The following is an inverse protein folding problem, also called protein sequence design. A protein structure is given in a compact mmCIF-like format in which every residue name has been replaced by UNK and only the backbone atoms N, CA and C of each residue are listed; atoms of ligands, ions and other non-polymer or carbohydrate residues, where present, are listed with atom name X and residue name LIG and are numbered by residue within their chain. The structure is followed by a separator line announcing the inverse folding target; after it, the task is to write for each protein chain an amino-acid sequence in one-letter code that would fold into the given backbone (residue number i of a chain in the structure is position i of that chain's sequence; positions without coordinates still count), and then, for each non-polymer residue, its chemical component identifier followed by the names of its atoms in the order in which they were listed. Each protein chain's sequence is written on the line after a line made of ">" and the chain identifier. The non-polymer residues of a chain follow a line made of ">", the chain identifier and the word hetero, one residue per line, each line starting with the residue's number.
data_IF_081994124051
#
_entry.id   IF_081994124051
#
_cell.length_a   1.000
_cell.length_b   1.000
_cell.length_c   1.000
_cell.angle_alpha   90.00
_cell.angle_beta   90.00
_cell.angle_gamma   90.00
#
_symmetry.space_group_name_H-M   'P 1'
#
loop_
_entity.id
_entity.type
_entity.pdbx_description
1 polymer ?
#
# COMPACT_ATOMS: atom_id res chain seq x y z
N UNK A 1 9.73 -34.04 17.46
CA UNK A 1 10.95 -32.85 16.87
C UNK A 1 9.83 -31.68 16.11
N UNK A 2 10.45 -30.74 16.54
CA UNK A 2 9.96 -29.63 16.40
C UNK A 2 10.17 -28.93 14.93
N UNK A 3 9.02 -28.32 14.15
CA UNK A 3 9.30 -28.02 12.92
C UNK A 3 8.28 -26.42 13.31
N UNK A 4 9.36 -25.74 12.68
CA UNK A 4 8.27 -23.95 12.85
C UNK A 4 8.15 -23.88 11.27
N UNK A 5 6.82 -23.62 11.38
CA UNK A 5 6.53 -22.94 10.14
C UNK A 5 5.60 -21.13 10.58
N UNK A 6 6.36 -20.30 9.45
CA UNK A 6 5.96 -19.33 9.41
C UNK A 6 4.53 -18.59 8.63
N UNK A 7 3.57 -18.15 9.76
CA UNK A 7 2.66 -17.41 9.53
C UNK A 7 2.39 -16.18 8.48
N UNK A 8 2.38 -16.50 7.32
CA UNK A 8 1.71 -15.48 6.17
C UNK A 8 0.74 -15.44 5.95
N UNK A 9 -0.45 -15.88 6.12
CA UNK A 9 -1.45 -15.81 5.59
C UNK A 9 -2.53 -14.34 6.07
N UNK A 10 -2.86 -13.68 5.44
CA UNK A 10 -4.25 -12.38 4.95
C UNK A 10 -4.39 -11.98 3.91
N UNK A 11 -5.01 -11.94 3.48
CA UNK A 11 -5.57 -11.47 2.07
C UNK A 11 -5.81 -12.28 0.67
N UNK A 12 -7.23 -12.59 0.95
CA UNK A 12 -7.99 -12.58 -0.44
C UNK A 12 -9.57 -11.86 -0.15
N UNK A 13 -9.75 -10.84 -1.47
CA UNK A 13 -11.18 -10.86 -1.65
C UNK A 13 -11.40 -9.21 -1.58
N UNK A 14 -10.91 -8.56 -2.54
CA UNK A 14 -11.50 -7.07 -2.95
C UNK A 14 -11.91 -7.02 -4.57
N UNK A 15 -12.60 -7.93 -5.58
CA UNK A 15 -12.56 -7.66 -6.63
C UNK A 15 -13.82 -8.49 -7.52
N UNK A 16 -14.90 -8.16 -6.67
CA UNK A 16 -16.57 -8.09 -7.14
C UNK A 16 -17.40 -7.54 -6.07
N UNK A 17 -18.31 -6.79 -6.77
CA UNK A 17 -19.88 -6.48 -5.98
C UNK A 17 -19.53 -4.67 -5.49
N UNK A 18 -20.28 -4.32 -6.09
CA UNK A 18 -20.27 -2.65 -5.89
C UNK A 18 -21.72 -2.66 -6.41
N UNK A 19 -22.40 -2.15 -5.33
CA UNK A 19 -23.95 -1.61 -5.07
C UNK A 19 -24.10 -0.66 -4.22
N UNK A 20 -24.65 0.15 -3.73
CA UNK A 20 -24.95 0.72 -2.77
C UNK A 20 -26.31 0.81 -1.73
N UNK A 21 -25.96 -0.19 -0.39
CA UNK A 21 -26.98 0.04 0.44
C UNK A 21 -26.40 1.52 1.49
N UNK A 22 -28.12 2.26 1.58
CA UNK A 22 -27.78 3.42 2.82
C UNK A 22 -27.78 2.90 4.02
N UNK A 23 -26.78 3.10 4.86
CA UNK A 23 -27.20 3.41 6.71
C UNK A 23 -26.69 4.50 6.99
N UNK A 24 -27.40 5.40 7.59
CA UNK A 24 -27.27 6.45 8.61
C UNK A 24 -26.47 5.88 9.66
N UNK A 25 -25.19 6.76 9.67
CA UNK A 25 -24.33 6.64 11.09
C UNK A 25 -23.78 8.23 11.22
N UNK A 26 -24.13 8.84 11.82
CA UNK A 26 -23.73 10.38 12.10
C UNK A 26 -22.45 9.98 12.15
N UNK A 27 -21.93 11.36 11.24
CA UNK A 27 -20.68 12.23 11.15
C UNK A 27 -20.13 13.06 12.60
N UNK A 28 -19.04 12.36 13.33
CA UNK A 28 -18.93 13.46 14.29
C UNK A 28 -17.34 14.05 13.27
N UNK A 29 -17.43 14.84 12.56
CA UNK A 29 -16.65 15.52 12.44
C UNK A 29 -14.79 15.98 12.81
N UNK A 30 -14.14 16.00 12.36
CA UNK A 30 -13.04 16.22 13.19
C UNK A 30 -12.92 17.92 12.85
N UNK A 31 -12.94 19.11 13.62
CA UNK A 31 -12.68 20.04 13.76
C UNK A 31 -10.93 19.99 13.77
N UNK A 32 -10.21 19.99 12.75
CA UNK A 32 -8.87 20.66 12.80
C UNK A 32 -9.27 22.54 12.79
N UNK A 33 -8.52 23.07 13.62
CA UNK A 33 -8.86 24.35 13.89
C UNK A 33 -8.45 25.45 12.47
N UNK A 34 -9.35 25.59 12.00
CA UNK A 34 -9.17 26.49 10.56
C UNK A 34 -9.36 28.20 11.23
N UNK A 35 -8.36 28.69 11.53
CA UNK A 35 -8.46 30.04 11.69
C UNK A 35 -9.26 30.80 11.00
N UNK A 36 -10.46 31.04 10.93
CA UNK A 36 -11.32 31.40 10.23
C UNK A 36 -10.97 33.11 9.72
N UNK A 37 -9.98 33.16 9.24
CA UNK A 37 -10.06 34.67 8.06
C UNK A 37 -10.10 34.37 6.70
N UNK A 38 -10.72 34.12 6.30
CA UNK A 38 -11.22 34.92 4.52
C UNK A 38 -10.28 34.00 3.59
N UNK A 39 -11.00 33.52 2.43
CA UNK A 39 -11.96 33.74 1.22
C UNK A 39 -12.60 32.80 0.45
N UNK A 40 -13.64 32.58 0.37
CA UNK A 40 -14.41 31.51 -0.52
C UNK A 40 -13.84 30.98 -2.06
N UNK A 41 -13.10 30.24 -2.26
CA UNK A 41 -12.85 29.31 -2.78
C UNK A 41 -13.03 28.09 -2.60
N UNK A 42 -14.05 27.04 -3.47
CA UNK A 42 -14.76 25.65 -3.67
C UNK A 42 -12.99 25.31 -4.51
N UNK A 43 -12.48 24.43 -3.77
CA UNK A 43 -11.41 23.21 -4.44
C UNK A 43 -11.53 21.62 -4.00
N UNK A 44 -11.61 21.10 -5.03
CA UNK A 44 -12.30 19.85 -5.00
C UNK A 44 -11.50 18.80 -3.74
N UNK A 45 -11.83 18.54 -2.90
CA UNK A 45 -11.94 17.66 -1.88
C UNK A 45 -12.46 16.16 -2.14
N UNK A 46 -12.05 15.76 -3.69
CA UNK A 46 -13.12 14.55 -4.05
C UNK A 46 -12.23 13.50 -3.90
N UNK A 47 -11.34 13.40 -4.06
CA UNK A 47 -9.92 12.04 -4.12
C UNK A 47 -9.45 11.99 -2.70
N UNK A 48 -9.27 12.82 -1.44
CA UNK A 48 -8.99 12.88 0.17
C UNK A 48 -10.88 11.75 0.56
N UNK A 49 -11.59 12.93 0.04
CA UNK A 49 -13.21 12.37 0.73
C UNK A 49 -13.26 11.08 -0.05
N UNK A 50 -13.10 10.44 -1.69
CA UNK A 50 -13.51 9.34 -1.83
C UNK A 50 -12.72 7.84 -1.32
N UNK A 51 -11.12 8.32 -1.18
CA UNK A 51 -10.25 7.22 -0.24
C UNK A 51 -11.16 7.05 1.01
N UNK A 52 -11.48 8.36 1.80
CA UNK A 52 -11.45 8.16 3.09
C UNK A 52 -13.26 7.61 3.08
N UNK A 53 -13.53 8.06 2.35
CA UNK A 53 -14.96 7.20 2.13
C UNK A 53 -14.99 5.28 1.52
N UNK A 54 -14.15 5.28 0.99
CA UNK A 54 -13.37 4.04 0.50
C UNK A 54 -12.89 2.93 2.16
N UNK A 55 -12.57 3.93 3.27
CA UNK A 55 -11.64 3.12 3.95
C UNK A 55 -11.92 3.66 5.72
N UNK A 56 -13.15 4.66 5.63
CA UNK A 56 -12.40 5.33 7.09
C UNK A 56 -13.30 4.33 8.20
N UNK A 57 -13.85 3.33 8.53
CA UNK A 57 -14.05 2.77 9.21
C UNK A 57 -13.34 1.65 9.20
N UNK A 58 -12.58 1.18 8.33
CA UNK A 58 -11.04 0.71 8.61
C UNK A 58 -10.03 0.78 8.99
N UNK A 59 -10.29 2.29 8.80
CA UNK A 59 -8.69 3.38 9.07
C UNK A 59 -9.04 3.76 10.95
N UNK A 60 -10.29 3.06 11.24
CA UNK A 60 -10.52 3.62 12.63
C UNK A 60 -10.17 2.10 13.72
N UNK A 61 -10.43 1.04 12.80
CA UNK A 61 -10.29 -0.23 13.23
C UNK A 61 -8.64 -0.80 13.68
N UNK A 62 -8.01 0.22 12.51
CA UNK A 62 -6.33 0.35 12.40
C UNK A 62 -5.91 1.07 13.43
N UNK A 63 -6.67 2.29 13.87
CA UNK A 63 -6.06 3.20 14.81
C UNK A 63 -6.07 2.10 16.35
N UNK A 64 -7.39 1.40 15.89
CA UNK A 64 -7.81 0.77 17.62
C UNK A 64 -6.54 -0.22 17.99
N UNK A 65 -6.55 -1.19 17.09
CA UNK A 65 -5.42 -2.34 17.63
C UNK A 65 -4.12 -1.43 17.48
N UNK A 66 -3.52 -0.57 16.86
CA UNK A 66 -2.26 0.60 16.95
C UNK A 66 -2.31 0.77 18.20
N UNK A 67 -3.26 1.45 18.59
CA UNK A 67 -3.13 1.81 19.93
C UNK A 67 -3.13 0.85 21.27
N UNK A 68 -4.01 -0.31 20.96
CA UNK A 68 -3.76 -1.86 21.89
C UNK A 68 -2.36 -2.17 21.76
N UNK A 69 -1.76 -2.19 20.70
CA UNK A 69 -0.41 -3.01 20.66
C UNK A 69 0.82 -1.85 21.03
N UNK A 70 0.50 -0.21 20.79
CA UNK A 70 1.76 0.65 21.39
C UNK A 70 1.20 0.43 23.33
N UNK A 71 0.50 0.50 23.93
CA UNK A 71 0.39 0.09 24.92
C UNK A 71 0.44 -1.03 25.50
N UNK A 72 0.87 -2.26 24.60
CA UNK A 72 0.81 -3.55 24.95
C UNK A 72 2.99 -3.52 25.15
N UNK A 73 3.51 -2.81 23.84
CA UNK A 73 4.93 -2.56 24.30
C UNK A 73 5.15 -1.68 24.50
N UNK A 74 4.63 -1.15 25.71
CA UNK A 74 5.07 0.55 25.75
C UNK A 74 6.40 0.63 26.36
N UNK A 75 7.26 -0.24 27.50
CA UNK A 75 8.37 -0.51 27.96
C UNK A 75 9.44 -0.77 26.96
N UNK A 76 9.03 -0.90 25.20
CA UNK A 76 10.18 -0.99 24.07
C UNK A 76 10.09 0.21 23.41
N UNK A 77 11.70 -0.21 22.62
CA UNK A 77 11.17 1.29 21.31
C UNK A 77 10.84 0.61 20.31
N UNK A 78 9.67 1.23 20.18
CA UNK A 78 8.73 1.01 18.91
C UNK A 78 8.93 1.70 17.66
N UNK A 79 8.47 1.39 16.87
CA UNK A 79 8.36 2.05 15.37
C UNK A 79 6.81 1.70 14.56
N UNK A 80 6.02 2.45 13.84
CA UNK A 80 5.07 2.60 13.06
C UNK A 80 5.69 2.55 11.81
N UNK A 81 5.05 1.06 10.54
CA UNK A 81 5.72 0.84 9.75
C UNK A 81 4.27 0.83 8.46
N UNK A 82 3.90 2.23 8.04
CA UNK A 82 2.65 1.45 6.99
C UNK A 82 3.28 1.51 5.57
N UNK A 83 2.47 0.35 5.36
CA UNK A 83 2.89 0.22 3.12
C UNK A 83 1.69 0.15 2.73
N UNK A 84 1.24 0.15 1.22
CA UNK A 84 0.48 -0.27 0.13
C UNK A 84 0.92 -0.22 -0.74
N UNK A 85 0.20 -0.40 -1.62
CA UNK A 85 0.78 -0.50 -3.24
C UNK A 85 -0.68 0.02 -3.74
N UNK A 86 -0.93 1.12 -5.10
CA UNK A 86 -1.70 1.98 -5.43
C UNK A 86 -2.67 2.69 -4.62
N UNK A 87 -3.87 1.86 -5.06
CA UNK A 87 -5.10 2.35 -3.62
C UNK A 87 -4.79 2.08 -3.01
N UNK A 88 -3.69 1.34 -2.43
CA UNK A 88 -3.17 0.94 -0.99
C UNK A 88 -2.85 1.69 -0.62
N UNK A 89 -1.54 2.54 -1.44
CA UNK A 89 -0.23 3.10 -0.60
C UNK A 89 -0.71 4.57 -0.41
N UNK A 90 -2.10 5.04 -1.06
CA UNK A 90 -2.87 6.52 -0.94
C UNK A 90 -3.44 6.02 0.80
N UNK A 91 -4.44 4.69 1.12
CA UNK A 91 -4.73 4.82 1.95
C UNK A 91 -3.77 4.77 3.36
N UNK A 92 -2.31 3.82 3.09
CA UNK A 92 -1.88 4.07 3.99
C UNK A 92 -1.25 5.05 4.35
N UNK A 93 -0.84 5.74 3.36
CA UNK A 93 -0.26 7.70 3.87
C UNK A 93 -1.29 8.36 4.68
N UNK A 94 -2.62 8.20 4.14
CA UNK A 94 -3.83 8.72 4.90
C UNK A 94 -3.68 8.39 6.19
N UNK A 95 -3.84 6.80 6.49
CA UNK A 95 -3.20 6.37 8.05
C UNK A 95 -2.57 6.08 8.67
N UNK A 96 -1.20 7.12 8.11
CA UNK A 96 -0.07 6.72 8.68
C UNK A 96 -0.07 8.29 9.32
N UNK A 97 -0.68 9.72 8.16
CA UNK A 97 -1.55 11.09 8.68
C UNK A 97 -2.45 11.00 10.47
N UNK A 98 -3.59 9.84 9.82
CA UNK A 98 -4.19 10.01 10.95
C UNK A 98 -3.61 9.58 12.67
N UNK A 99 -2.66 8.61 11.99
CA UNK A 99 -1.94 8.01 13.30
C UNK A 99 -1.08 9.27 13.90
N UNK A 100 -0.51 9.96 13.43
CA UNK A 100 0.05 11.29 14.06
C UNK A 100 -0.68 12.66 14.26
N UNK A 101 -1.82 12.51 13.65
CA UNK A 101 -2.50 13.34 14.24
C UNK A 101 -3.36 13.26 15.37
N UNK A 102 -3.91 11.83 15.59
CA UNK A 102 -4.29 11.27 16.92
C UNK A 102 -3.40 11.43 17.76
N UNK A 103 -2.56 11.27 18.08
CA UNK A 103 -1.17 11.02 18.69
C UNK A 103 -1.11 9.42 19.01
N UNK A 104 -1.76 8.23 18.38
CA UNK A 104 -1.26 6.63 18.45
C UNK A 104 -0.50 6.54 18.41
N UNK A 105 0.31 7.04 17.68
CA UNK A 105 1.91 6.86 17.75
C UNK A 105 2.93 7.01 19.38
N UNK A 106 2.04 7.36 20.23
CA UNK A 106 2.48 7.75 21.71
C UNK A 106 1.79 6.90 22.72
N UNK A 107 3.01 6.37 23.88
CA UNK A 107 2.43 5.89 25.04
C UNK A 107 2.92 6.43 25.84
N UNK A 108 2.33 6.02 27.21
CA UNK A 108 2.06 7.26 28.90
C UNK A 108 3.79 7.16 29.17
N UNK A 109 3.86 8.43 29.46
CA UNK A 109 5.28 8.67 29.90
C UNK A 109 6.55 8.45 28.82
N UNK A 110 6.31 8.15 27.22
CA UNK A 110 7.25 8.29 26.07
C UNK A 110 6.81 9.20 25.03
N UNK A 111 7.89 9.46 24.35
CA UNK A 111 8.07 10.00 22.81
C UNK A 111 6.90 9.76 21.94
N UNK A 112 6.06 10.66 21.41
CA UNK A 112 5.87 9.65 19.85
C UNK A 112 6.97 9.06 19.56
N UNK A 113 6.62 7.84 19.00
CA UNK A 113 7.87 6.89 18.24
C UNK A 113 7.58 7.17 16.73
N UNK A 114 8.37 7.09 15.44
CA UNK A 114 8.35 7.53 14.49
C UNK A 114 7.31 6.23 13.75
N UNK A 115 6.94 7.06 12.78
CA UNK A 115 5.58 6.54 11.82
C UNK A 115 6.54 6.84 10.82
N UNK A 116 6.75 5.47 9.48
CA UNK A 116 6.83 5.21 8.73
C UNK A 116 5.85 4.91 7.40
N UNK A 117 5.66 5.54 6.39
CA UNK A 117 5.06 5.23 5.10
C UNK A 117 6.16 4.69 3.68
N UNK A 118 5.68 3.37 3.59
CA UNK A 118 6.84 2.99 2.45
C UNK A 118 5.66 2.68 1.24
N UNK A 119 5.28 3.24 0.39
CA UNK A 119 4.33 3.27 -0.81
C UNK A 119 5.19 2.78 -1.86
N UNK A 120 4.24 2.34 -2.75
CA UNK A 120 4.56 1.74 -3.99
C UNK A 120 3.67 2.06 -4.90
N UNK A 121 4.26 2.67 -6.30
CA UNK A 121 2.91 3.50 -6.90
C UNK A 121 1.85 3.94 -6.78
N UNK A 122 1.99 4.92 -5.15
CA UNK A 122 1.17 5.60 -4.78
C UNK A 122 0.25 6.85 -5.73
N UNK A 123 -0.54 6.63 -6.41
CA UNK A 123 -1.50 8.24 -6.67
C UNK A 123 -1.16 9.26 -5.57
N UNK A 124 -1.22 10.24 -6.39
CA UNK A 124 -1.48 11.74 -5.48
C UNK A 124 -2.97 11.56 -4.68
N UNK A 125 -2.71 12.02 -3.35
CA UNK A 125 -3.58 11.78 -2.09
C UNK A 125 -4.11 12.96 -2.48
N UNK A 126 -3.53 14.04 -1.52
CA UNK A 126 -3.68 15.32 -1.20
C UNK A 126 -3.37 16.87 -1.91
N UNK A 127 -3.66 18.08 -2.43
CA UNK A 127 -3.32 19.05 -2.84
C UNK A 127 -1.57 19.62 -1.81
N UNK A 128 -1.67 20.58 -2.36
CA UNK A 128 -0.34 21.55 -1.66
C UNK A 128 -0.77 21.96 0.05
N UNK A 129 -2.12 22.16 0.49
CA UNK A 129 -2.58 22.16 2.13
C UNK A 129 -2.17 20.90 2.35
N UNK A 130 -3.18 19.70 2.35
CA UNK A 130 -2.39 18.47 2.25
C UNK A 130 -0.77 18.14 2.69
N UNK A 131 -0.17 18.84 1.59
CA UNK A 131 1.29 18.45 1.98
C UNK A 131 1.84 19.28 2.76
N UNK A 132 1.62 20.48 2.79
CA UNK A 132 2.21 21.49 4.40
C UNK A 132 1.85 20.84 5.63
N UNK A 133 0.35 20.37 5.92
CA UNK A 133 -0.27 19.85 6.66
C UNK A 133 1.09 17.80 7.14
N UNK A 134 0.84 17.95 6.17
CA UNK A 134 1.85 16.34 6.00
C UNK A 134 3.48 16.71 6.66
N UNK A 135 3.94 17.62 6.44
CA UNK A 135 5.09 18.22 6.49
C UNK A 135 5.09 19.02 7.79
N UNK A 136 4.24 19.15 8.75
CA UNK A 136 4.50 19.80 9.59
C UNK A 136 4.42 18.79 10.85
N UNK A 137 4.07 17.49 10.83
CA UNK A 137 4.33 15.85 11.50
C UNK A 137 6.06 15.75 11.58
N UNK A 138 6.89 16.13 12.36
CA UNK A 138 8.10 15.91 12.94
C UNK A 138 8.39 14.18 12.66
N UNK A 139 7.34 13.63 13.44
CA UNK A 139 7.27 11.81 13.26
C UNK A 139 7.19 11.47 12.47
N UNK A 140 6.63 11.94 10.92
CA UNK A 140 5.88 10.98 9.99
C UNK A 140 6.88 11.04 8.62
N UNK A 141 7.49 10.24 8.46
CA UNK A 141 8.52 10.15 7.53
C UNK A 141 7.72 9.28 5.95
N UNK A 142 8.32 9.55 4.81
CA UNK A 142 7.86 8.57 3.90
C UNK A 142 8.64 8.31 2.15
N UNK A 143 8.70 7.12 2.16
CA UNK A 143 9.61 6.88 0.85
C UNK A 143 8.21 6.39 -0.24
N UNK A 144 8.59 6.91 -1.19
CA UNK A 144 7.55 6.50 -2.34
C UNK A 144 8.46 6.10 -3.53
N UNK A 145 7.97 4.56 -3.71
CA UNK A 145 9.08 3.95 -5.07
C UNK A 145 7.93 4.16 -6.34
N UNK A 146 8.85 4.40 -7.25
CA UNK A 146 8.15 4.95 -8.19
C UNK A 146 8.74 4.29 -9.41
N UNK A 147 8.30 3.14 -10.35
CA UNK A 147 8.50 2.78 -11.65
C UNK A 147 8.42 3.63 -12.76
N UNK A 148 9.68 3.82 -13.56
CA UNK A 148 9.78 4.51 -14.57
C UNK A 148 8.54 4.28 -15.63
N UNK A 149 7.77 4.62 -16.31
CA UNK A 149 6.64 4.28 -17.31
C UNK A 149 5.16 4.03 -16.66
N UNK A 150 5.65 3.84 -15.33
CA UNK A 150 3.72 3.62 -14.71
C UNK A 150 3.18 5.05 -14.57
N UNK A 151 1.43 5.06 -14.65
CA UNK A 151 1.23 6.55 -14.83
C UNK A 151 0.60 6.53 -13.60
N UNK A 152 0.34 5.86 -13.00
CA UNK A 152 -0.64 5.70 -11.35
C UNK A 152 0.23 6.72 -10.49
N UNK A 153 1.43 6.64 -10.42
CA UNK A 153 2.10 7.71 -9.65
C UNK A 153 1.67 9.34 -10.11
N UNK A 154 1.40 9.38 -11.44
CA UNK A 154 1.16 10.97 -11.93
C UNK A 154 -0.54 11.23 -12.32
N UNK A 155 -1.37 10.38 -11.57
CA UNK A 155 -2.94 10.72 -11.53
C UNK A 155 -2.80 11.10 -9.87
N UNK A 156 -4.04 11.68 -9.56
CA UNK A 156 -4.86 12.92 -10.34
C UNK A 156 -3.82 13.90 -10.61
N UNK A 157 -3.77 14.50 -12.11
CA UNK A 157 -2.45 15.26 -12.63
C UNK A 157 -2.59 17.04 -12.04
N UNK A 158 -3.80 17.26 -12.03
CA UNK A 158 -3.84 18.55 -11.25
C UNK A 158 -4.18 18.54 -10.15
N UNK A 159 -3.28 19.62 -9.56
CA UNK A 159 -3.90 20.40 -8.24
C UNK A 159 -3.44 19.17 -7.08
N UNK A 160 -3.62 18.19 -7.16
CA UNK A 160 -2.45 17.14 -6.25
C UNK A 160 -1.14 16.92 -6.56
N UNK A 161 -0.67 16.77 -5.53
CA UNK A 161 1.01 16.92 -5.27
C UNK A 161 1.65 15.42 -4.23
N UNK A 162 2.84 15.03 -4.94
CA UNK A 162 3.35 14.12 -3.76
C UNK A 162 3.69 14.66 -2.76
N UNK A 163 3.68 14.06 -1.72
CA UNK A 163 4.33 14.27 -0.24
C UNK A 163 5.39 13.42 0.35
N UNK A 164 5.48 12.65 -0.77
CA UNK A 164 6.30 11.65 -0.15
C UNK A 164 8.25 11.89 -0.53
N UNK A 165 9.20 11.51 -0.21
CA UNK A 165 10.68 11.34 -0.86
C UNK A 165 10.53 10.26 -2.11
N UNK A 166 10.86 10.34 -3.30
CA UNK A 166 11.00 9.91 -4.50
C UNK A 166 12.05 8.55 -4.25
N UNK A 167 11.71 7.67 -4.40
CA UNK A 167 12.87 6.30 -4.78
C UNK A 167 12.65 6.19 -6.51
N UNK A 168 13.10 6.47 -7.31
CA UNK A 168 12.97 6.15 -8.54
C UNK A 168 13.25 4.83 -8.87
N UNK A 169 12.78 4.00 -9.50
CA UNK A 169 13.73 2.39 -10.05
C UNK A 169 13.29 2.53 -11.60
N UNK A 170 14.14 1.90 -12.36
CA UNK A 170 13.39 1.58 -13.87
C UNK A 170 13.81 -0.15 -14.20
N UNK A 171 12.99 -0.87 -14.00
CA UNK A 171 12.52 -2.04 -14.43
C UNK A 171 12.70 -1.77 -15.99
N UNK A 172 13.45 -1.17 -16.81
CA UNK A 172 13.62 -1.33 -17.86
C UNK A 172 14.78 -1.83 -18.30
N UNK A 173 15.30 -1.75 -17.35
CA UNK A 173 16.98 -2.05 -17.63
C UNK A 173 16.81 -3.37 -16.81
N UNK A 174 15.95 -4.52 -16.15
CA UNK A 174 16.39 -5.09 -16.43
C UNK A 174 16.67 -6.22 -17.25
N UNK A 175 17.46 -7.45 -17.48
CA UNK A 175 17.99 -8.36 -17.78
C UNK A 175 16.85 -9.48 -18.36
N UNK A 176 16.11 -9.99 -17.28
CA UNK A 176 15.40 -10.54 -17.35
C UNK A 176 14.08 -10.28 -17.53
N UNK A 177 13.67 -9.54 -18.03
CA UNK A 177 12.58 -8.62 -18.62
C UNK A 177 11.96 -8.33 -19.89
N UNK A 178 11.28 -9.28 -20.50
CA UNK A 178 10.64 -9.15 -22.03
C UNK A 178 9.98 -7.90 -22.52
N UNK A 179 11.03 -6.63 -22.56
CA UNK A 179 10.21 -5.10 -23.41
C UNK A 179 9.93 -5.31 -24.14
N UNK A 180 9.33 -4.17 -24.99
CA UNK A 180 8.07 -3.15 -24.43
C UNK A 180 7.30 -4.00 -23.68
N UNK A 181 6.82 -3.54 -22.08
CA UNK A 181 5.71 -3.39 -21.24
C UNK A 181 4.83 -2.85 -21.25
N UNK A 182 3.33 -2.83 -20.92
CA UNK A 182 2.57 -2.09 -21.23
C UNK A 182 2.01 -1.14 -19.94
N UNK A 183 1.54 0.11 -19.68
CA UNK A 183 1.32 0.68 -18.41
C UNK A 183 0.78 -0.17 -17.15
N UNK A 184 0.01 -0.48 -17.39
CA UNK A 184 -0.79 -1.46 -16.81
C UNK A 184 0.32 -2.46 -16.29
N UNK A 185 1.15 -2.96 -16.82
CA UNK A 185 2.12 -4.61 -16.62
C UNK A 185 3.31 -3.43 -15.23
N UNK A 186 3.73 -2.14 -16.18
CA UNK A 186 4.44 -1.32 -15.02
C UNK A 186 3.90 -1.19 -13.62
N UNK A 187 2.54 -1.02 -13.74
CA UNK A 187 2.12 -0.79 -12.45
C UNK A 187 2.45 -1.77 -10.99
N UNK A 188 2.45 -3.22 -11.85
CA UNK A 188 2.28 -4.55 -10.79
C UNK A 188 3.58 -4.68 -9.94
N UNK A 189 3.10 -4.93 -8.83
CA UNK A 189 3.99 -4.93 -7.64
C UNK A 189 4.97 -5.78 -7.45
N UNK A 190 5.08 -6.84 -7.89
CA UNK A 190 6.31 -7.81 -8.32
C UNK A 190 7.17 -7.34 -9.01
N UNK A 191 7.02 -6.55 -9.98
CA UNK A 191 7.91 -5.75 -10.82
C UNK A 191 8.51 -4.57 -9.67
N UNK A 192 7.96 -4.08 -8.99
CA UNK A 192 8.08 -2.83 -8.22
C UNK A 192 9.12 -3.41 -7.22
N UNK A 193 9.16 -4.56 -6.75
CA UNK A 193 9.87 -5.56 -6.11
C UNK A 193 11.07 -6.10 -6.62
N UNK A 194 10.80 -6.38 -8.05
CA UNK A 194 12.12 -6.91 -8.86
C UNK A 194 13.13 -5.55 -9.05
N UNK A 195 12.28 -4.24 -9.10
CA UNK A 195 12.98 -3.33 -9.50
C UNK A 195 13.99 -2.74 -8.03
N UNK A 196 13.45 -2.85 -7.05
CA UNK A 196 14.02 -2.59 -5.97
C UNK A 196 15.43 -3.78 -5.61
N UNK A 197 15.01 -4.80 -6.21
CA UNK A 197 16.18 -5.70 -6.08
C UNK A 197 17.53 -5.50 -7.15
N UNK A 198 17.35 -5.15 -7.89
CA UNK A 198 18.28 -4.98 -9.08
C UNK A 198 18.05 -3.39 -9.56
N UNK A 199 17.79 -2.44 -9.66
CA UNK A 199 18.07 -1.34 -10.23
C UNK A 199 19.42 -1.10 -9.48
N UNK A 200 20.09 -0.05 -10.09
CA UNK A 200 21.80 0.23 -9.38
C UNK A 200 21.62 1.91 -9.64
N UNK A 201 20.19 3.02 -9.88
CA UNK A 201 20.28 3.87 -9.78
C UNK A 201 21.15 4.56 -10.67
N UNK A 202 21.48 6.04 -10.11
CA UNK A 202 22.10 6.68 -11.05
C UNK A 202 23.65 6.27 -11.50
N UNK A 203 23.70 4.84 -11.05
CA UNK A 203 25.21 4.04 -11.67
C UNK A 203 24.55 3.53 -13.02
N UNK A 204 23.65 3.31 -13.45
CA UNK A 204 22.57 2.60 -14.24
C UNK A 204 22.90 0.95 -14.56
N UNK A 205 22.44 0.37 -14.85
CA UNK A 205 22.05 -1.27 -15.11
C UNK A 205 21.40 -1.59 -14.18
N UNK A 206 21.36 -3.18 -14.26
CA UNK A 206 20.63 -3.91 -13.16
C UNK A 206 21.37 -5.26 -13.16
N UNK A 207 21.00 -5.57 -11.42
CA UNK A 207 22.22 -6.59 -10.98
C UNK A 207 21.26 -6.90 -9.76
N UNK A 208 20.84 -7.70 -9.52
CA UNK A 208 20.01 -8.40 -8.37
C UNK A 208 21.30 -8.31 -7.53
N UNK A 209 21.34 -7.30 -5.88
CA UNK A 209 21.71 -7.24 -4.94
C UNK A 209 21.19 -8.13 -3.98
N UNK A 210 19.94 -8.93 -4.21
CA UNK A 210 19.39 -10.03 -3.04
C UNK A 210 19.00 -11.18 -3.86
N UNK A 211 19.08 -12.25 -3.09
CA UNK A 211 18.53 -13.78 -3.40
C UNK A 211 17.07 -13.37 -3.44
N UNK A 212 16.36 -12.92 -5.02
CA UNK A 212 14.95 -13.03 -5.29
C UNK A 212 14.73 -13.42 -6.19
N UNK A 213 13.94 -14.66 -5.62
CA UNK A 213 13.49 -15.62 -7.03
C UNK A 213 12.72 -14.59 -8.55
N UNK A 214 12.86 -14.91 -9.40
CA UNK A 214 12.49 -14.35 -10.64
C UNK A 214 11.09 -14.86 -10.75
N UNK A 215 10.95 -16.01 -10.04
CA UNK A 215 9.54 -16.49 -10.77
C UNK A 215 8.32 -15.60 -10.22
N UNK A 216 8.68 -14.77 -8.88
CA UNK A 216 7.68 -13.95 -8.32
C UNK A 216 7.30 -12.98 -9.62
N UNK A 217 8.38 -12.40 -10.95
CA UNK A 217 7.70 -11.38 -11.28
C UNK A 217 6.86 -11.75 -12.48
N UNK A 218 6.40 -13.42 -12.22
CA UNK A 218 5.03 -13.82 -13.26
C UNK A 218 3.88 -14.06 -12.18
N UNK A 219 4.28 -13.87 -11.21
CA UNK A 219 3.16 -14.18 -10.23
C UNK A 219 1.50 -13.57 -10.81
N UNK A 220 1.21 -12.74 -11.31
CA UNK A 220 0.15 -12.38 -12.08
C UNK A 220 0.07 -11.73 -13.26
N UNK A 221 1.65 -11.70 -14.01
CA UNK A 221 1.89 -11.14 -15.18
C UNK A 221 2.44 -12.36 -16.13
N UNK A 222 3.00 -11.91 -17.89
CA UNK A 222 4.40 -12.48 -18.16
C UNK A 222 4.94 -11.32 -18.76
N UNK A 223 6.13 -11.36 -17.70
CA UNK A 223 6.90 -10.45 -17.99
C UNK A 223 8.77 -11.00 -18.41
N UNK A 224 8.94 -11.74 -18.01
CA UNK A 224 10.31 -12.77 -17.97
C UNK A 224 10.33 -13.15 -19.29
N UNK A 225 11.81 -13.34 -19.79
CA UNK A 225 11.72 -13.60 -21.06
C UNK A 225 11.42 -15.51 -21.28
N UNK A 226 11.21 -15.88 -22.45
CA UNK A 226 11.01 -17.05 -22.39
C UNK A 226 12.38 -17.88 -21.93
N UNK A 227 13.66 -17.55 -21.57
CA UNK A 227 14.69 -18.42 -21.59
C UNK A 227 14.77 -18.53 -19.91
N UNK A 228 13.80 -18.38 -19.62
CA UNK A 228 13.56 -18.35 -18.13
C UNK A 228 11.57 -19.16 -17.76
N UNK A 229 11.52 -20.69 -18.00
CA UNK A 229 10.83 -21.41 -17.52
C UNK A 229 9.71 -21.27 -16.79
N UNK A 230 9.06 -19.99 -16.59
CA UNK A 230 8.27 -19.66 -15.84
C UNK A 230 7.00 -19.39 -16.72
N UNK A 231 5.53 -20.30 -15.46
CA UNK A 231 4.66 -20.04 -16.41
C UNK A 231 3.56 -18.56 -16.20
N UNK A 232 3.27 -17.67 -16.96
CA UNK A 232 2.63 -16.51 -16.96
C UNK A 232 1.52 -16.65 -15.68
N UNK A 233 1.41 -15.88 -15.09
CA UNK A 233 0.05 -15.58 -14.11
C UNK A 233 -0.11 -16.86 -13.33
N UNK A 234 0.95 -17.17 -12.68
CA UNK A 234 1.13 -18.29 -11.88
C UNK A 234 0.21 -18.81 -10.80
N UNK A 235 -0.21 -17.32 -9.62
CA UNK A 235 -0.71 -17.29 -8.99
C UNK A 235 -1.71 -17.92 -9.04
N UNK A 236 -2.68 -18.96 -8.45
CA UNK A 236 -3.98 -19.80 -8.42
C UNK A 236 -3.82 -20.66 -7.13
N UNK A 237 -5.09 -20.60 -6.78
CA UNK A 237 -4.87 -21.85 -5.73
C UNK A 237 -5.18 -23.23 -6.34
N UNK A 238 -4.40 -24.10 -5.24
CA UNK A 238 -4.82 -25.28 -5.47
C UNK A 238 -5.92 -26.03 -6.32
N UNK A 239 -6.31 -26.24 -7.70
CA UNK A 239 -7.78 -26.56 -7.84
C UNK A 239 -8.75 -25.15 -8.40
N UNK A 240 -8.20 -24.14 -7.67
CA UNK A 240 -9.05 -22.99 -7.77
C UNK A 240 -9.87 -22.99 -6.44
N UNK A 241 -9.54 -23.30 -5.64
CA UNK A 241 -10.12 -23.76 -3.93
C UNK A 241 -11.09 -24.72 -4.10
N UNK A 242 -10.96 -25.98 -5.22
CA UNK A 242 -11.86 -26.56 -5.21
C UNK A 242 -11.43 -27.68 -4.54
N UNK A 243 -11.96 -28.53 -3.64
CA UNK A 243 -11.72 -29.45 -2.39
C UNK A 243 -12.49 -30.39 -2.24
N UNK A 244 -12.60 -31.99 -2.89
CA UNK A 244 -13.42 -33.19 -2.45
C UNK A 244 -13.34 -33.44 -1.00
N UNK A 245 -14.84 -33.70 -0.87
CA UNK A 245 -15.08 -33.55 0.83
C UNK A 245 -15.37 -35.14 0.61
N UNK A 246 -15.39 -35.54 2.08
CA UNK A 246 -15.86 -37.36 2.21
C UNK A 246 -17.22 -38.08 1.64
N UNK A 247 -17.82 -37.18 1.57
CA UNK A 247 -19.04 -37.97 -0.01
C UNK A 247 -18.71 -37.64 -1.23
N UNK A 248 -17.46 -37.24 -1.35
CA UNK A 248 -16.74 -37.10 -2.86
C UNK A 248 -17.19 -36.22 -4.03
N UNK A 249 -17.60 -34.99 -3.33
CA UNK A 249 -18.19 -34.11 -3.51
C UNK A 249 -17.26 -32.98 -3.99
N UNK A 250 -17.25 -32.21 -4.37
CA UNK A 250 -16.38 -30.42 -5.03
C UNK A 250 -16.56 -29.77 -4.24
N UNK A 251 -16.45 -29.03 -3.41
CA UNK A 251 -16.80 -27.55 -2.64
C UNK A 251 -15.75 -26.78 -2.65
N UNK A 252 -16.31 -25.64 -3.20
CA UNK A 252 -15.28 -24.32 -2.74
C UNK A 252 -14.70 -23.82 -1.57
N UNK A 253 -13.72 -24.10 -1.25
CA UNK A 253 -12.70 -23.59 -0.08
C UNK A 253 -11.69 -22.78 -0.80
N UNK A 254 -12.19 -21.51 -0.71
CA UNK A 254 -11.27 -20.89 -1.02
C UNK A 254 -11.21 -19.04 0.57
N UNK A 255 -11.80 -19.38 1.61
CA UNK A 255 -11.39 -18.82 2.94
C UNK A 255 -11.11 -19.66 4.19
N UNK A 256 -10.78 -18.85 4.31
CA UNK A 256 -10.64 -19.70 6.03
C UNK A 256 -11.39 -18.98 7.09
N UNK A 257 -12.07 -20.22 7.96
CA UNK A 257 -12.73 -19.43 8.77
C UNK A 257 -12.13 -18.70 10.39
N UNK A 258 -11.48 -17.91 10.77
CA UNK A 258 -10.81 -17.21 11.36
C UNK A 258 -12.00 -17.00 13.31
#
# INVERSE_FOLDING_TARGET
>A
MAGCGADTDAWPLCLRYWLPVPVHVQQRRIKVQQDQRQRPGKQPSASIDAYSQLGGEAMLEVLEEVRRLMELYKDEDTSITVTGHSLGAALATLNAVDMVAHGVNSSAGKPACPVTAMVFACPHVGNVFFKTAYRSFLNLKSLHIKNLGDVVPQVPALTYVDVHVALPIDTGRSPYLNWPLSPATLHNLELYLHGIAGEQGSAGGFKLEVDRDLALANKEVDVLKEEYPVPASWRVLQNKGLVKNDEGKYELRDFEQI
#
